data_IF_619669005578
#
_entry.id   IF_619669005578
#
_cell.length_a   1.000
_cell.length_b   1.000
_cell.length_c   1.000
_cell.angle_alpha   90.00
_cell.angle_beta   90.00
_cell.angle_gamma   90.00
#
_symmetry.space_group_name_H-M   'P 1'
#
loop_
_entity.id
_entity.type
_entity.pdbx_description
1 polymer ?
#
# COMPACT_ATOMS: atom_id res chain seq x y z
N UNK A 1 6.07 0.25 16.03
CA UNK A 1 7.14 0.50 14.52
C UNK A 1 6.73 -0.21 13.83
N UNK A 2 6.57 0.87 12.88
CA UNK A 2 6.40 0.97 11.55
C UNK A 2 6.56 0.03 10.43
N UNK A 3 6.27 -0.88 9.67
CA UNK A 3 7.08 -1.83 8.68
C UNK A 3 7.66 -1.37 7.46
N UNK A 4 8.68 -1.84 6.75
CA UNK A 4 8.74 -0.94 5.31
C UNK A 4 9.70 -2.19 4.49
N UNK A 5 9.72 -2.07 3.87
CA UNK A 5 9.17 -3.65 2.53
C UNK A 5 10.15 -3.23 1.13
N UNK A 6 10.94 -3.80 0.69
CA UNK A 6 11.54 -3.79 -0.91
C UNK A 6 10.25 -4.82 -1.29
N UNK A 7 9.98 -4.30 -2.82
CA UNK A 7 9.41 -5.36 -3.56
C UNK A 7 9.72 -5.95 -4.36
N UNK A 8 10.77 -7.39 -4.43
CA UNK A 8 11.27 -8.08 -5.28
C UNK A 8 9.55 -8.83 -6.16
N UNK A 9 10.14 -8.94 -7.65
CA UNK A 9 9.93 -9.92 -8.43
C UNK A 9 10.17 -11.42 -9.05
N UNK A 10 9.35 -12.41 -8.18
CA UNK A 10 10.22 -13.89 -8.61
C UNK A 10 9.48 -14.45 -9.57
N UNK A 11 9.38 -14.66 -10.66
CA UNK A 11 8.34 -15.28 -11.58
C UNK A 11 7.42 -14.29 -11.85
N UNK A 12 6.52 -14.82 -11.47
CA UNK A 12 4.75 -14.56 -11.42
C UNK A 12 4.81 -14.33 -10.00
N UNK A 13 5.61 -14.13 -8.67
CA UNK A 13 4.82 -13.83 -7.22
C UNK A 13 5.82 -12.40 -6.82
N UNK A 14 5.12 -11.80 -6.62
CA UNK A 14 5.45 -10.54 -5.57
C UNK A 14 6.27 -10.62 -4.09
N UNK A 15 7.17 -10.66 -3.93
CA UNK A 15 7.47 -11.05 -2.08
C UNK A 15 8.00 -9.57 -1.21
N UNK A 16 7.61 -9.39 -0.04
CA UNK A 16 7.95 -8.50 0.37
C UNK A 16 9.18 -8.54 1.43
N UNK A 17 10.22 -8.10 1.16
CA UNK A 17 10.93 -8.30 1.83
C UNK A 17 11.46 -7.20 2.78
N UNK A 18 11.87 -7.38 4.24
CA UNK A 18 11.71 -6.29 4.97
C UNK A 18 13.21 -5.50 4.69
N UNK A 19 13.02 -3.75 4.74
CA UNK A 19 14.23 -3.43 4.18
C UNK A 19 15.27 -2.91 4.72
N UNK A 20 15.89 -2.76 4.42
CA UNK A 20 17.26 -3.07 5.78
C UNK A 20 18.08 -1.58 6.04
N UNK A 21 17.52 -0.70 5.20
CA UNK A 21 17.28 0.94 5.76
C UNK A 21 16.04 1.31 6.52
N UNK A 22 14.81 0.50 6.78
CA UNK A 22 13.63 1.16 7.70
C UNK A 22 13.08 2.51 6.66
N UNK A 23 12.77 3.48 7.30
CA UNK A 23 12.56 4.52 6.75
C UNK A 23 12.85 5.54 5.65
N UNK A 24 14.05 4.85 5.71
CA UNK A 24 15.11 5.74 4.95
C UNK A 24 14.67 6.68 3.72
N UNK A 25 14.47 7.72 3.29
CA UNK A 25 13.63 8.35 2.58
C UNK A 25 12.43 8.74 2.48
N UNK A 26 11.78 8.11 3.71
CA UNK A 26 10.50 8.18 3.56
C UNK A 26 9.92 8.92 5.19
N UNK A 27 10.69 9.26 6.03
CA UNK A 27 10.47 9.41 7.39
C UNK A 27 9.35 10.36 7.66
N UNK A 28 9.26 12.20 6.69
CA UNK A 28 8.49 12.80 7.20
C UNK A 28 7.13 12.94 5.81
N UNK A 29 7.34 12.70 4.77
CA UNK A 29 6.30 12.75 3.47
C UNK A 29 5.20 11.75 3.16
N UNK A 30 4.90 10.77 4.24
CA UNK A 30 2.99 10.22 3.71
C UNK A 30 2.30 11.05 5.05
N UNK A 31 1.19 11.12 4.52
CA UNK A 31 0.63 10.65 3.23
C UNK A 31 0.74 11.31 2.12
N UNK A 32 1.46 12.48 2.48
CA UNK A 32 2.18 13.57 1.28
C UNK A 32 3.36 12.65 0.17
N UNK A 33 3.24 13.40 -1.02
CA UNK A 33 3.65 12.28 -1.71
C UNK A 33 5.57 13.12 -1.18
N UNK A 34 6.84 11.32 -0.94
CA UNK A 34 8.05 11.49 -0.91
C UNK A 34 8.49 12.10 -2.04
N UNK A 35 9.93 12.73 -1.61
CA UNK A 35 11.03 13.68 -2.66
C UNK A 35 10.68 12.85 -4.19
N UNK A 36 10.39 13.42 -4.90
CA UNK A 36 10.86 12.44 -6.30
C UNK A 36 9.29 11.85 -6.88
N UNK A 37 8.33 12.17 -5.73
CA UNK A 37 7.46 10.98 -6.21
C UNK A 37 5.94 12.04 -6.63
N UNK A 38 4.78 11.45 -7.25
CA UNK A 38 3.59 12.02 -7.22
C UNK A 38 3.16 11.11 -7.17
N UNK A 39 1.76 11.44 -6.66
CA UNK A 39 0.48 10.51 -6.25
C UNK A 39 0.40 10.28 -7.46
N UNK A 40 -0.44 8.69 -7.43
CA UNK A 40 -0.53 7.84 -8.70
C UNK A 40 -1.96 7.61 -8.66
N UNK A 41 -2.66 7.92 -6.98
CA UNK A 41 -4.31 7.48 -6.59
C UNK A 41 -3.87 6.96 -5.13
N UNK A 42 -4.94 6.77 -4.80
CA UNK A 42 -5.81 6.10 -3.73
C UNK A 42 -6.55 4.90 -3.81
N UNK A 43 -6.46 3.91 -3.38
CA UNK A 43 -6.86 2.24 -3.41
C UNK A 43 -7.64 2.08 -2.46
N UNK A 44 -9.27 1.80 -1.99
CA UNK A 44 -9.63 1.63 -0.85
C UNK A 44 -10.22 2.32 0.22
N UNK A 45 -10.21 2.34 1.20
CA UNK A 45 -11.57 2.97 1.61
C UNK A 45 -10.95 3.62 3.75
N UNK A 46 -10.96 5.08 3.47
CA UNK A 46 -9.76 5.66 4.19
C UNK A 46 -10.77 5.19 5.45
N UNK A 47 -11.84 4.89 5.72
CA UNK A 47 -12.56 4.69 7.09
C UNK A 47 -12.68 3.36 7.18
N UNK A 48 -11.68 2.33 6.61
CA UNK A 48 -11.41 0.71 7.26
C UNK A 48 -10.05 0.57 6.65
N UNK A 49 -9.39 0.85 5.68
CA UNK A 49 -8.37 0.32 5.16
C UNK A 49 -8.07 1.15 3.29
N UNK A 50 -6.65 1.51 3.74
CA UNK A 50 -6.98 2.22 2.05
C UNK A 50 -5.49 2.11 1.63
N UNK A 51 -4.71 2.48 0.51
CA UNK A 51 -3.16 2.32 0.35
C UNK A 51 -3.42 3.87 -0.44
N UNK A 52 -2.22 4.31 -0.26
CA UNK A 52 -1.65 5.63 -1.00
C UNK A 52 0.01 5.31 -2.22
N UNK A 53 -0.60 5.47 -3.50
CA UNK A 53 0.23 4.77 -4.50
C UNK A 53 0.93 5.70 -5.01
N UNK A 54 2.18 6.34 -4.86
CA UNK A 54 3.20 6.98 -5.34
C UNK A 54 4.18 6.42 -6.68
N UNK A 55 4.39 7.17 -7.68
CA UNK A 55 4.96 6.93 -8.81
C UNK A 55 5.96 7.82 -8.36
N UNK A 56 7.38 7.37 -9.08
CA UNK A 56 8.55 7.84 -9.07
C UNK A 56 8.36 8.91 -10.48
N UNK A 57 8.86 10.42 -10.16
CA UNK A 57 8.96 11.26 -11.29
C UNK A 57 9.57 11.08 -12.39
N UNK A 58 10.76 10.81 -11.87
CA UNK A 58 12.48 10.69 -13.01
C UNK A 58 12.60 8.97 -12.22
N UNK A 59 12.05 8.10 -12.86
CA UNK A 59 12.23 7.03 -13.00
C UNK A 59 11.84 5.98 -12.93
N UNK A 60 12.04 4.23 -12.77
CA UNK A 60 11.44 3.33 -12.78
C UNK A 60 11.07 2.79 -11.03
N UNK A 61 9.47 2.59 -10.72
CA UNK A 61 9.02 2.21 -9.53
C UNK A 61 7.89 3.06 -9.22
N UNK A 62 8.14 3.01 -7.52
CA UNK A 62 7.53 3.60 -6.72
C UNK A 62 7.00 3.25 -5.37
N UNK A 63 6.01 3.76 -4.32
CA UNK A 63 5.97 3.67 -3.62
C UNK A 63 4.59 3.33 -3.07
N UNK A 64 4.22 2.06 -1.91
CA UNK A 64 2.75 2.18 -1.27
C UNK A 64 2.99 2.07 0.11
N UNK A 65 2.03 3.36 0.55
CA UNK A 65 1.77 3.50 1.84
C UNK A 65 0.26 3.07 1.93
N UNK A 66 0.13 1.98 3.08
CA UNK A 66 -0.96 1.29 3.31
C UNK A 66 -1.51 1.76 4.89
N UNK A 67 -2.44 2.77 4.86
CA UNK A 67 -3.05 2.60 6.25
C UNK A 67 -4.03 1.78 6.69
N UNK A 68 -4.67 2.10 8.58
CA UNK A 68 -5.84 1.95 9.08
C UNK A 68 -6.42 2.84 9.15
N UNK A 69 -7.31 2.86 9.37
CA UNK A 69 -8.49 4.72 9.77
C UNK A 69 -7.63 5.35 10.88
N UNK A 70 -6.64 4.48 11.17
CA UNK A 70 -5.87 5.32 12.51
C UNK A 70 -4.69 5.55 12.23
N UNK A 71 -3.82 5.13 11.27
CA UNK A 71 -2.16 4.79 11.31
C UNK A 71 -1.53 4.13 10.43
N UNK A 72 -0.65 5.01 9.56
CA UNK A 72 0.41 3.94 8.49
C UNK A 72 0.58 2.74 8.96
N UNK A 73 -0.16 1.28 8.47
CA UNK A 73 0.72 -0.20 8.67
C UNK A 73 1.88 -0.33 8.64
N UNK A 74 2.28 -0.13 6.70
CA UNK A 74 3.59 -0.64 6.29
C UNK A 74 3.83 0.63 5.03
N UNK A 75 4.72 0.59 4.49
CA UNK A 75 5.70 0.99 3.19
C UNK A 75 6.33 0.01 2.42
N UNK A 76 5.73 -0.52 0.91
CA UNK A 76 6.54 -0.61 0.59
C UNK A 76 6.88 -0.63 -1.06
N UNK A 77 8.20 -0.68 -1.50
CA UNK A 77 8.83 0.32 -2.25
C UNK A 77 8.81 -0.56 -3.28
N UNK A 78 8.89 -0.64 -4.56
CA UNK A 78 8.79 -0.82 -6.09
C UNK A 78 10.28 -0.54 -7.06
N UNK A 79 11.55 -1.12 -7.05
CA UNK A 79 12.12 0.23 -7.80
C UNK A 79 12.08 -0.37 -9.29
N UNK A 80 11.35 -0.79 -9.88
CA UNK A 80 10.96 -1.48 -10.91
C UNK A 80 9.63 -1.04 -11.61
N UNK A 81 9.17 -1.12 -12.54
CA UNK A 81 7.91 -0.76 -13.26
C UNK A 81 7.15 -2.19 -13.34
N UNK A 82 7.96 -3.13 -13.22
CA UNK A 82 7.22 -4.47 -13.07
C UNK A 82 6.64 -4.83 -11.71
N UNK A 83 7.52 -4.38 -10.65
CA UNK A 83 7.06 -4.80 -9.20
C UNK A 83 6.36 -3.78 -8.72
N UNK A 84 6.11 -2.40 -9.60
CA UNK A 84 5.34 -1.46 -9.44
C UNK A 84 4.01 -1.83 -9.87
N UNK A 85 3.69 -2.52 -11.20
CA UNK A 85 2.46 -2.75 -11.74
C UNK A 85 1.72 -4.18 -10.63
N UNK A 86 2.53 -4.69 -10.01
CA UNK A 86 2.53 -6.13 -9.47
C UNK A 86 1.74 -5.95 -8.16
N UNK A 87 2.76 -4.63 -7.61
CA UNK A 87 2.18 -3.72 -6.49
C UNK A 87 0.81 -3.30 -6.48
N UNK A 88 0.40 -2.59 -7.47
CA UNK A 88 -0.66 -1.72 -7.61
C UNK A 88 -1.60 -2.58 -7.46
N UNK A 89 -1.98 -4.19 -8.11
CA UNK A 89 -2.71 -5.20 -8.14
C UNK A 89 -2.34 -5.42 -6.73
N UNK A 90 -1.54 -6.17 -5.97
CA UNK A 90 -2.00 -6.72 -5.12
C UNK A 90 -2.50 -5.68 -3.69
N UNK A 91 -2.14 -4.35 -3.53
CA UNK A 91 -2.11 -3.50 -2.96
C UNK A 91 -3.99 -3.47 -2.74
N UNK A 92 -4.55 -2.91 -4.45
CA UNK A 92 -5.69 -3.18 -4.45
C UNK A 92 -6.47 -4.45 -4.01
N UNK A 93 -5.82 -5.23 -4.53
CA UNK A 93 -6.49 -6.77 -4.01
C UNK A 93 -6.88 -6.73 -2.23
N UNK A 94 -5.43 -6.39 -1.65
CA UNK A 94 -5.45 -6.48 -0.22
C UNK A 94 -7.06 -5.62 0.55
N UNK A 95 -7.00 -4.04 -0.09
CA UNK A 95 -8.06 -3.43 0.33
C UNK A 95 -9.44 -3.62 0.20
N UNK A 96 -9.87 -4.37 -1.34
CA UNK A 96 -10.54 -4.69 -1.66
C UNK A 96 -11.64 -6.24 -0.82
N UNK A 97 -10.63 -6.75 -0.36
CA UNK A 97 -11.14 -7.87 0.33
C UNK A 97 -11.15 -7.49 1.85
N UNK A 98 -10.94 -6.37 2.53
CA UNK A 98 -10.56 -5.91 3.59
C UNK A 98 -12.39 -5.75 3.76
N UNK A 99 -12.41 -4.60 2.85
CA UNK A 99 -14.03 -3.76 2.26
C UNK A 99 -14.67 -4.65 2.66
N UNK A 100 -15.05 -6.15 1.74
CA UNK A 100 -15.36 -7.36 1.38
C UNK A 100 -15.78 -7.60 2.23
N UNK A 101 -14.56 -7.99 3.69
CA UNK A 101 -15.08 -8.72 5.06
C UNK A 101 -15.87 -7.46 5.97
N UNK A 102 -15.54 -6.25 5.44
CA UNK A 102 -16.38 -5.50 6.34
C UNK A 102 -17.85 -5.72 6.01
N UNK A 103 -18.08 -5.57 4.58
CA UNK A 103 -19.74 -5.58 4.16
C UNK A 103 -20.37 -7.06 4.48
N UNK A 104 -19.74 -8.15 4.85
CA UNK A 104 -20.33 -9.29 5.42
C UNK A 104 -20.63 -9.13 7.09
N UNK A 105 -20.10 -8.69 7.82
CA UNK A 105 -20.04 -8.42 9.51
C UNK A 105 -21.05 -7.58 9.16
N UNK A 106 -21.26 -5.84 8.88
CA UNK A 106 -22.06 -5.16 8.79
C UNK A 106 -23.48 -5.50 8.32
N UNK A 107 -23.48 -6.61 7.14
CA UNK A 107 -24.90 -7.37 7.11
C UNK A 107 -25.68 -8.21 8.04
N UNK A 108 -24.14 -8.70 8.78
CA UNK A 108 -24.50 -9.60 9.41
C UNK A 108 -25.70 -9.26 10.60
N UNK A 109 -25.22 -7.81 11.40
CA UNK A 109 -25.07 -7.44 12.27
C UNK A 109 -27.11 -6.88 12.18
N UNK A 110 -26.98 -6.39 10.59
CA UNK A 110 -28.47 -5.89 10.40
C UNK A 110 -29.27 -7.26 10.55
N UNK A 111 -28.93 -8.36 10.36
CA UNK A 111 -30.07 -9.76 10.23
C UNK A 111 -29.94 -9.50 11.71
N UNK A 112 -29.28 -9.05 12.63
CA UNK A 112 -29.47 -10.01 14.34
C UNK A 112 -30.42 -8.90 14.87
N UNK A 113 -30.86 -7.87 15.19
CA UNK A 113 -31.74 -6.74 15.35
C UNK A 113 -32.89 -7.06 14.64
#
# INVERSE_FOLDING_TARGET
MQEYYDLYVEGTKLNFVPRKNGAAGFESALPEPPANHVAAGILGDPELMYCVAFRKEDGPGGVFAMYDEDSLLFVAVAESNLAYSLGLSQMGRMVTYARYGADIFDALDENDD
#
